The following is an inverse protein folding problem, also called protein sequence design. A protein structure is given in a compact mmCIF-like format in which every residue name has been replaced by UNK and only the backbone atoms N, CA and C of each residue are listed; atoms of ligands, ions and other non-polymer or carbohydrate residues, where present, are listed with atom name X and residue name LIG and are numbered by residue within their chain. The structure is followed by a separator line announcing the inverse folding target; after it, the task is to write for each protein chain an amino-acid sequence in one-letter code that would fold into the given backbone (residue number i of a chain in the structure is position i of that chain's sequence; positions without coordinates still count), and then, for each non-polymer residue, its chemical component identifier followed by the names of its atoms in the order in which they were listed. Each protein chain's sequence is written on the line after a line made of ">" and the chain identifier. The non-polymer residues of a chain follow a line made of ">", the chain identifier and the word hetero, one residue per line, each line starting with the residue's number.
data_IF_506793998926
#
_entry.id   IF_506793998926
#
_cell.length_a   1.000
_cell.length_b   1.000
_cell.length_c   1.000
_cell.angle_alpha   90.00
_cell.angle_beta   90.00
_cell.angle_gamma   90.00
#
_symmetry.space_group_name_H-M   'P 1'
#
loop_
_entity.id
_entity.type
_entity.pdbx_description
1 polymer ?
#
# COMPACT_ATOMS: atom_id res chain seq x y z
N UNK A 1 -6.45 -14.04 -22.41
CA UNK A 1 -6.54 -15.26 -21.17
C UNK A 1 -6.06 -13.82 -19.94
N UNK A 2 -6.49 -13.93 -19.07
CA UNK A 2 -6.21 -13.00 -17.81
C UNK A 2 -5.12 -13.84 -16.87
N UNK A 3 -3.83 -13.52 -17.13
CA UNK A 3 -2.64 -14.05 -16.43
C UNK A 3 -2.45 -14.14 -15.39
N UNK A 4 -2.21 -15.42 -14.58
CA UNK A 4 -2.30 -15.49 -13.13
C UNK A 4 -1.01 -14.86 -12.57
N UNK A 5 -1.65 -14.18 -11.49
CA UNK A 5 -0.02 -13.36 -10.42
C UNK A 5 0.79 -14.73 -9.54
N UNK A 6 1.66 -14.87 -10.08
CA UNK A 6 2.14 -16.30 -8.83
C UNK A 6 2.72 -15.20 -7.43
N UNK A 7 2.78 -15.15 -6.47
CA UNK A 7 2.77 -14.65 -5.21
C UNK A 7 4.23 -15.06 -4.78
N UNK A 8 4.77 -16.07 -5.13
CA UNK A 8 5.78 -16.83 -5.11
C UNK A 8 6.90 -16.21 -5.83
N UNK A 9 6.15 -15.60 -7.12
CA UNK A 9 7.59 -15.07 -8.38
C UNK A 9 7.18 -13.79 -8.34
N UNK A 10 8.28 -13.12 -7.59
CA UNK A 10 8.72 -11.44 -7.62
C UNK A 10 8.34 -10.81 -9.45
N UNK A 11 8.71 -11.16 -10.22
CA UNK A 11 8.94 -10.94 -11.43
C UNK A 11 7.28 -11.00 -11.98
N UNK A 12 6.21 -11.71 -11.41
CA UNK A 12 4.75 -11.75 -11.84
C UNK A 12 4.33 -10.14 -11.00
N UNK A 13 4.91 -10.56 -9.95
CA UNK A 13 3.94 -8.92 -9.11
C UNK A 13 4.18 -7.87 -9.75
N UNK A 14 6.00 -8.12 -10.06
CA UNK A 14 6.05 -6.81 -10.86
C UNK A 14 5.03 -6.05 -12.76
N UNK A 15 4.95 -7.29 -13.11
CA UNK A 15 4.23 -7.41 -14.67
C UNK A 15 2.60 -6.82 -13.91
N UNK A 16 2.15 -6.53 -13.00
CA UNK A 16 0.71 -6.11 -12.97
C UNK A 16 1.17 -4.96 -12.82
N UNK A 17 1.77 -4.27 -12.79
CA UNK A 17 1.91 -2.62 -12.50
C UNK A 17 2.80 -1.92 -13.52
N UNK A 18 2.12 -0.68 -14.54
CA UNK A 18 2.29 0.18 -15.26
C UNK A 18 2.32 1.31 -14.32
N UNK A 19 3.94 1.80 -14.44
CA UNK A 19 3.38 3.41 -13.60
C UNK A 19 3.59 4.31 -14.92
N UNK A 20 2.51 5.50 -14.82
CA UNK A 20 1.83 6.69 -15.71
C UNK A 20 1.83 7.71 -14.77
N UNK A 21 2.30 8.64 -15.48
CA UNK A 21 2.43 10.23 -15.00
C UNK A 21 1.06 10.59 -15.41
N UNK A 22 0.19 11.73 -14.98
CA UNK A 22 -1.09 12.04 -15.17
C UNK A 22 -0.55 13.75 -14.92
N UNK A 23 -0.85 14.79 -16.39
CA UNK A 23 -0.70 15.84 -16.31
C UNK A 23 -2.17 16.62 -16.17
N UNK A 24 -3.10 15.93 -16.78
CA UNK A 24 -4.45 16.89 -16.34
C UNK A 24 -4.92 16.09 -15.85
N UNK A 25 -5.97 14.39 -16.27
CA UNK A 25 -6.66 13.47 -15.51
C UNK A 25 -6.20 12.03 -16.31
N UNK A 26 -7.01 11.52 -15.09
CA UNK A 26 -6.93 9.99 -15.55
C UNK A 26 -8.54 9.23 -15.65
N UNK A 27 -8.68 8.62 -16.78
CA UNK A 27 -10.43 7.69 -16.48
C UNK A 27 -10.16 6.59 -15.84
N UNK A 28 -10.65 6.27 -14.74
CA UNK A 28 -10.60 4.84 -14.28
C UNK A 28 -12.08 4.70 -15.03
N UNK A 29 -11.56 3.31 -15.57
CA UNK A 29 -12.61 2.24 -16.66
C UNK A 29 -13.70 1.34 -15.59
N UNK A 30 -14.54 1.12 -15.53
CA UNK A 30 -15.83 -0.12 -14.88
C UNK A 30 -14.81 -0.52 -14.10
N UNK A 31 -14.36 -1.60 -13.02
CA UNK A 31 -13.86 -2.38 -12.20
C UNK A 31 -12.47 -2.23 -12.42
N UNK A 32 -11.99 -1.03 -12.90
CA UNK A 32 -10.62 -0.73 -13.05
C UNK A 32 -9.79 -0.56 -11.46
N UNK A 33 -8.55 -1.16 -11.07
CA UNK A 33 -7.58 -1.14 -9.72
C UNK A 33 -7.03 -0.27 -10.55
N UNK A 34 -6.41 0.95 -9.70
CA UNK A 34 -5.32 1.85 -9.59
C UNK A 34 -4.57 2.09 -8.70
N UNK A 35 -3.40 2.11 -8.96
CA UNK A 35 -2.56 3.09 -7.70
C UNK A 35 -2.48 4.36 -7.69
N UNK A 36 -2.54 5.26 -6.80
CA UNK A 36 -2.69 6.50 -7.07
C UNK A 36 -1.27 6.91 -5.77
N UNK A 37 0.15 7.59 -6.40
CA UNK A 37 1.22 8.08 -5.17
C UNK A 37 0.38 9.59 -4.44
N UNK A 38 0.47 9.71 -3.31
CA UNK A 38 -0.04 11.00 -2.51
C UNK A 38 0.98 11.70 -2.97
N UNK A 39 0.32 12.86 -2.81
CA UNK A 39 0.93 14.03 -3.19
C UNK A 39 2.58 14.77 -1.56
N UNK A 40 1.62 14.09 -0.61
CA UNK A 40 2.14 14.51 0.67
C UNK A 40 3.22 13.15 0.81
N UNK A 41 4.36 13.58 1.50
CA UNK A 41 5.63 13.23 1.78
C UNK A 41 5.04 13.20 3.05
N UNK A 42 5.04 11.58 3.84
CA UNK A 42 5.05 11.48 5.54
C UNK A 42 6.48 11.08 6.23
N UNK A 43 5.97 11.68 7.40
CA UNK A 43 7.29 11.38 8.53
C UNK A 43 6.62 11.51 9.68
N UNK A 44 6.47 9.83 10.03
CA UNK A 44 5.90 9.82 11.57
C UNK A 44 6.50 9.22 12.33
N UNK A 45 6.74 9.83 13.49
CA UNK A 45 7.35 10.16 15.24
C UNK A 45 7.46 8.88 15.18
N UNK A 46 7.85 8.19 16.41
CA UNK A 46 7.71 7.20 17.24
C UNK A 46 6.80 6.93 17.99
N UNK A 47 5.51 7.97 18.32
CA UNK A 47 4.76 8.14 19.72
C UNK A 47 3.36 8.10 18.42
N UNK A 48 3.75 8.18 16.95
CA UNK A 48 2.46 8.00 16.46
C UNK A 48 2.27 7.63 15.32
N UNK A 49 1.13 7.23 15.27
CA UNK A 49 0.54 6.16 13.91
C UNK A 49 -1.04 6.58 13.52
N UNK A 50 -1.12 6.18 12.53
CA UNK A 50 -1.95 6.69 11.30
C UNK A 50 -2.75 5.75 10.55
N UNK A 51 -3.94 6.17 9.96
CA UNK A 51 -4.84 5.38 9.10
C UNK A 51 -5.42 6.36 8.25
N UNK A 52 -5.38 5.64 7.00
CA UNK A 52 -5.36 6.74 5.88
C UNK A 52 -7.22 6.26 5.66
N UNK A 53 -8.29 6.71 5.71
CA UNK A 53 -9.63 6.60 5.33
C UNK A 53 -9.85 7.32 4.33
N UNK A 54 -11.16 7.04 3.56
CA UNK A 54 -11.80 8.15 2.28
C UNK A 54 -12.23 8.47 2.43
N UNK A 55 -12.25 9.42 1.64
CA UNK A 55 -13.74 10.92 2.07
C UNK A 55 -14.90 10.45 1.18
N UNK A 56 -16.13 10.88 2.01
CA UNK A 56 -17.37 10.28 1.84
C UNK A 56 -17.89 10.48 0.73
N UNK A 57 -16.98 11.45 0.04
CA UNK A 57 -17.94 12.09 -1.49
C UNK A 57 -17.29 10.83 -2.50
N UNK A 58 -15.72 10.26 -2.03
CA UNK A 58 -15.85 9.09 -3.20
C UNK A 58 -16.34 8.10 -2.89
N UNK A 59 -16.32 7.53 -1.39
CA UNK A 59 -17.01 6.69 -1.52
C UNK A 59 -18.95 6.10 -2.13
N UNK A 60 -19.11 7.40 -1.74
CA UNK A 60 -20.57 8.06 -2.42
C UNK A 60 -20.77 7.86 -4.17
N UNK A 61 -19.81 8.16 -4.61
CA UNK A 61 -19.45 7.96 -6.27
C UNK A 61 -19.21 6.63 -6.62
N UNK A 62 -19.01 5.53 -5.91
CA UNK A 62 -18.71 3.82 -5.81
C UNK A 62 -17.11 4.12 -6.44
N UNK A 63 -16.45 5.06 -5.65
CA UNK A 63 -14.82 4.94 -5.84
C UNK A 63 -14.57 4.06 -4.59
N UNK A 64 -13.72 3.13 -4.69
CA UNK A 64 -13.17 2.59 -2.91
C UNK A 64 -11.53 2.69 -2.95
N UNK A 65 -11.37 3.22 -1.93
CA UNK A 65 -10.23 4.02 -1.73
C UNK A 65 -9.55 2.73 -0.61
N UNK A 66 -8.86 1.84 -0.64
CA UNK A 66 -8.04 1.28 0.19
C UNK A 66 -7.61 2.08 1.32
N UNK A 67 -8.00 1.11 3.01
CA UNK A 67 -7.29 1.83 3.47
C UNK A 67 -5.58 1.15 3.88
N UNK A 68 -5.47 2.80 4.69
CA UNK A 68 -4.07 2.38 5.04
C UNK A 68 -3.66 2.31 6.28
N UNK A 69 -2.53 1.70 7.23
CA UNK A 69 -1.98 1.86 8.23
C UNK A 69 -0.75 2.30 8.01
N UNK A 70 -0.22 3.50 9.22
CA UNK A 70 1.31 4.21 8.53
C UNK A 70 1.62 3.80 10.27
N UNK A 71 2.83 3.12 10.13
CA UNK A 71 3.36 2.99 11.58
C UNK A 71 4.71 3.56 11.98
N UNK A 72 4.67 3.78 13.12
CA UNK A 72 5.39 4.75 13.39
C UNK A 72 7.13 4.85 12.89
N UNK A 73 7.71 5.84 12.57
CA UNK A 73 8.35 6.23 11.87
C UNK A 73 8.65 5.60 10.36
N UNK A 74 7.40 5.68 10.04
CA UNK A 74 7.84 5.41 8.33
C UNK A 74 7.62 6.68 8.05
N UNK A 75 8.87 6.83 6.87
CA UNK A 75 8.79 7.63 6.12
C UNK A 75 8.94 7.42 4.66
N UNK A 76 7.85 8.47 3.64
CA UNK A 76 8.05 8.58 2.76
C UNK A 76 6.26 9.00 2.10
N UNK A 77 6.41 8.32 0.50
CA UNK A 77 5.04 8.84 -0.15
C UNK A 77 4.39 7.33 0.15
N UNK A 78 2.81 7.41 0.50
CA UNK A 78 1.87 6.30 0.56
C UNK A 78 1.29 6.17 -1.60
N UNK A 79 1.82 5.01 -1.53
CA UNK A 79 0.73 4.59 -2.65
C UNK A 79 -1.25 3.85 -1.94
N UNK A 80 -2.10 4.34 -2.67
CA UNK A 80 -3.14 4.05 -2.32
C UNK A 80 -3.58 3.81 -3.81
N UNK A 81 -4.59 2.32 -2.92
CA UNK A 81 -5.68 1.82 -4.07
C UNK A 81 -6.91 2.15 -4.31
N UNK A 82 -7.13 2.47 -5.44
CA UNK A 82 -8.33 3.01 -5.42
C UNK A 82 -9.21 1.98 -6.93
N UNK A 83 -10.43 1.25 -6.55
CA UNK A 83 -11.43 0.72 -7.42
C UNK A 83 -12.35 1.05 -7.73
N UNK A 84 -12.55 1.58 -8.93
CA UNK A 84 -14.34 2.03 -9.47
C UNK A 84 -15.24 0.95 -9.93
N UNK A 85 -16.30 0.55 -8.62
CA UNK A 85 -17.10 -0.56 -8.42
C UNK A 85 -18.77 -0.03 -9.24
N UNK A 86 -18.15 1.31 -10.03
CA UNK A 86 -19.43 1.38 -10.73
C UNK A 86 -19.00 1.12 -12.15
N UNK A 87 -20.46 1.13 -13.05
CA UNK A 87 -20.60 0.82 -14.42
C UNK A 87 -20.27 1.82 -15.11
N UNK A 88 -19.77 3.00 -14.75
CA UNK A 88 -19.69 4.19 -15.56
C UNK A 88 -17.79 4.81 -15.49
N UNK A 89 -17.51 4.90 -16.32
CA UNK A 89 -15.87 5.59 -16.31
C UNK A 89 -15.72 6.62 -15.46
N UNK A 90 -15.22 6.87 -14.63
CA UNK A 90 -14.98 8.22 -13.64
C UNK A 90 -13.54 9.24 -13.89
N UNK A 91 -13.67 9.97 -13.93
CA UNK A 91 -12.22 10.94 -14.64
C UNK A 91 -11.98 11.82 -12.61
N UNK A 92 -10.56 11.22 -12.59
CA UNK A 92 -10.15 12.08 -11.99
C UNK A 92 -8.74 12.77 -11.88
N UNK A 93 -8.13 13.77 -11.17
CA UNK A 93 -7.68 14.47 -11.52
C UNK A 93 -6.59 14.89 -10.20
N UNK A 94 -5.23 15.77 -10.79
CA UNK A 94 -4.38 15.52 -9.80
C UNK A 94 -4.33 16.76 -8.64
N UNK A 95 -4.49 16.40 -7.09
CA UNK A 95 -4.28 16.98 -6.33
C UNK A 95 -5.69 17.31 -5.92
N UNK A 96 -6.77 16.11 -6.31
CA UNK A 96 -7.65 15.85 -5.73
C UNK A 96 -7.35 15.17 -3.89
N UNK A 97 -7.93 15.87 -3.34
CA UNK A 97 -8.44 15.31 -1.90
C UNK A 97 -9.08 13.95 -1.72
N UNK A 98 -8.17 12.96 -1.86
CA UNK A 98 -9.05 11.67 -1.77
C UNK A 98 -9.34 11.05 -0.84
N UNK A 99 -8.53 11.11 0.31
CA UNK A 99 -8.41 10.63 1.49
C UNK A 99 -8.12 11.47 2.67
N UNK A 100 -8.83 11.04 3.96
CA UNK A 100 -8.17 11.58 5.08
C UNK A 100 -7.23 10.75 5.85
N UNK A 101 -6.63 11.45 6.79
CA UNK A 101 -6.11 11.00 7.91
C UNK A 101 -6.20 10.90 9.26
N UNK A 102 -6.33 9.59 9.54
CA UNK A 102 -6.53 9.80 11.55
C UNK A 102 -5.09 9.37 12.14
N UNK A 103 -4.88 10.42 12.99
CA UNK A 103 -4.02 10.33 14.03
C UNK A 103 -4.17 9.38 15.31
N UNK A 104 -3.79 8.77 15.51
CA UNK A 104 -3.17 8.15 16.69
C UNK A 104 -1.87 8.25 17.54
N UNK A 105 -2.37 8.43 19.00
CA UNK A 105 -0.77 8.64 19.73
C UNK A 105 -0.73 7.53 20.39
N UNK A 106 0.31 7.08 20.36
CA UNK A 106 0.57 5.44 21.22
C UNK A 106 0.86 5.97 22.33
N UNK A 107 0.62 5.27 23.61
CA UNK A 107 0.96 5.50 24.80
C UNK A 107 1.48 4.51 25.43
N UNK A 108 2.49 4.85 26.36
CA UNK A 108 3.82 4.25 26.46
C UNK A 108 4.81 3.99 25.67
N UNK A 109 6.10 3.51 26.43
CA UNK A 109 7.75 3.00 25.28
C UNK A 109 7.02 2.22 23.75
N UNK A 110 7.67 2.35 22.92
CA UNK A 110 7.75 1.79 21.81
C UNK A 110 9.09 1.47 21.60
N UNK A 111 9.36 0.05 21.79
CA UNK A 111 10.98 -0.14 22.11
C UNK A 111 11.29 -0.15 20.41
N UNK A 112 13.11 -0.39 20.35
CA UNK A 112 13.46 0.36 19.18
C UNK A 112 13.33 -0.72 18.41
N UNK A 113 13.45 -1.68 18.61
CA UNK A 113 13.04 -3.50 17.15
C UNK A 113 11.54 -3.30 16.89
N UNK A 114 10.72 -2.46 17.42
CA UNK A 114 9.15 -2.25 17.13
C UNK A 114 9.36 -1.64 15.93
N UNK A 115 9.92 -0.64 16.02
CA UNK A 115 9.98 0.90 15.21
C UNK A 115 10.30 0.60 13.81
N UNK A 116 9.46 0.77 12.31
CA UNK A 116 9.14 0.62 11.52
C UNK A 116 10.53 0.79 10.76
N UNK A 117 11.31 1.74 10.97
CA UNK A 117 12.26 2.27 10.52
C UNK A 117 13.72 1.16 10.87
N UNK A 118 13.81 0.24 11.81
CA UNK A 118 14.46 -1.06 11.92
C UNK A 118 14.13 -1.81 12.03
N UNK A 119 12.57 -2.09 11.20
CA UNK A 119 12.48 -3.44 10.76
C UNK A 119 13.03 -4.04 9.70
N UNK A 120 13.64 -5.12 9.73
CA UNK A 120 14.35 -5.86 8.21
C UNK A 120 13.27 -5.54 7.19
N UNK A 121 12.16 -6.29 7.35
CA UNK A 121 11.30 -6.59 6.72
C UNK A 121 10.31 -5.02 6.37
N UNK A 122 10.68 -4.02 6.48
CA UNK A 122 10.34 -2.61 6.10
C UNK A 122 10.19 -2.67 5.08
N UNK A 123 9.56 -2.99 3.69
CA UNK A 123 9.33 -3.37 2.32
C UNK A 123 9.48 -1.35 1.48
N UNK A 124 8.62 -0.74 2.97
CA UNK A 124 8.25 0.68 1.93
C UNK A 124 8.53 2.25 2.69
N UNK A 125 9.81 1.56 3.47
CA UNK A 125 10.36 3.03 4.18
C UNK A 125 11.34 3.40 3.34
N UNK A 126 11.08 4.95 3.34
CA UNK A 126 11.61 5.97 2.55
C UNK A 126 11.13 5.86 1.23
N UNK A 127 9.93 5.18 0.67
CA UNK A 127 9.70 5.17 -0.61
C UNK A 127 9.48 6.20 -0.91
N UNK A 128 9.84 6.79 -2.19
CA UNK A 128 9.77 8.21 -3.07
C UNK A 128 9.73 7.49 -4.28
N UNK A 129 9.60 6.14 -5.12
CA UNK A 129 9.23 5.49 -6.29
C UNK A 129 8.40 4.48 -5.60
N UNK A 130 8.06 4.15 -6.76
CA UNK A 130 6.81 2.67 -6.39
C UNK A 130 7.14 1.92 -6.14
N UNK A 131 7.70 0.55 -5.10
CA UNK A 131 8.22 -0.61 -4.76
C UNK A 131 7.36 -1.48 -5.51
N UNK A 132 7.27 -2.35 -6.25
CA UNK A 132 6.66 -3.66 -6.32
C UNK A 132 6.20 -4.51 -5.49
N UNK A 133 4.89 -4.88 -4.39
CA UNK A 133 4.80 -5.78 -3.71
C UNK A 133 5.02 -6.84 -3.99
N UNK A 134 5.76 -7.48 -3.15
CA UNK A 134 6.04 -8.75 -3.42
C UNK A 134 5.88 -9.44 -1.55
N UNK A 135 5.68 -10.80 -1.53
CA UNK A 135 5.88 -11.68 -0.49
C UNK A 135 6.03 -13.06 -0.80
N UNK A 136 7.22 -12.72 -1.53
CA UNK A 136 7.78 -14.05 -2.12
C UNK A 136 8.92 -14.83 -1.10
N UNK A 137 9.85 -13.61 -0.37
CA UNK A 137 10.42 -14.08 0.87
C UNK A 137 9.80 -14.60 2.11
N UNK A 138 8.55 -13.78 2.47
CA UNK A 138 7.57 -14.38 3.16
C UNK A 138 7.37 -15.63 3.32
N UNK A 139 6.79 -16.07 1.92
CA UNK A 139 6.38 -17.64 1.26
C UNK A 139 7.33 -18.47 1.74
N UNK A 140 8.69 -18.12 0.97
CA UNK A 140 9.90 -18.80 1.43
C UNK A 140 10.26 -19.34 3.19
N UNK A 141 10.11 -18.13 3.69
CA UNK A 141 10.66 -18.32 4.90
C UNK A 141 10.02 -19.16 5.35
N UNK A 142 8.44 -19.14 5.72
CA UNK A 142 7.55 -20.35 6.43
C UNK A 142 7.97 -21.55 5.86
N UNK A 143 8.04 -21.63 4.11
CA UNK A 143 8.24 -23.12 3.61
C UNK A 143 9.39 -23.88 4.15
N UNK A 144 10.71 -23.21 4.62
CA UNK A 144 11.85 -23.38 5.13
C UNK A 144 11.54 -24.29 6.80
N UNK A 145 10.58 -23.35 7.68
CA UNK A 145 10.32 -23.34 8.71
C UNK A 145 9.42 -24.60 8.84
N UNK A 146 8.41 -24.75 8.15
CA UNK A 146 7.75 -26.51 7.49
C UNK A 146 8.80 -27.11 7.39
N UNK A 147 9.34 -27.19 7.08
CA UNK A 147 10.06 -27.84 6.57
C UNK A 147 11.09 -28.64 7.42
N UNK A 148 11.67 -27.80 8.19
CA UNK A 148 12.39 -28.18 9.46
C UNK A 148 11.82 -28.67 10.39
N UNK A 149 10.55 -28.76 10.68
CA UNK A 149 9.58 -28.85 11.88
C UNK A 149 9.34 -30.66 11.33
N UNK A 150 9.12 -30.94 9.75
CA UNK A 150 9.18 -32.35 9.69
C UNK A 150 10.21 -32.96 9.40
N UNK A 151 11.53 -32.28 9.07
CA UNK A 151 12.70 -33.24 9.48
C UNK A 151 13.40 -33.54 11.05
N UNK A 152 12.90 -32.84 11.66
CA UNK A 152 13.17 -32.88 13.16
C UNK A 152 12.20 -33.54 13.95
N UNK A 153 11.82 -34.50 13.11
CA UNK A 153 10.04 -35.59 13.96
C UNK A 153 10.80 -37.11 13.35
#
# INVERSE_FOLDING_TARGET
>A
MLGTINLRDKASTSLANKEITIDYGYKIMPNEYILVKTKEKFNFPAFLTGHIRPRTTFSRLGLILSDQHINPTFSGHLYLGFLNTTPYTIEIYPNLKIGQIIFEKIEGEVTEELLYKNKIDAKYQNEDKFISPSVADEIEAEYQRILKRILEK
#
